data_IF_506007723809
#
_entry.id   IF_506007723809
#
_cell.length_a   1.000
_cell.length_b   1.000
_cell.length_c   1.000
_cell.angle_alpha   90.00
_cell.angle_beta   90.00
_cell.angle_gamma   90.00
#
_symmetry.space_group_name_H-M   'P 1'
#
loop_
_entity.id
_entity.type
_entity.pdbx_description
1 polymer ?
#
# COMPACT_ATOMS: atom_id res chain seq x y z
N UNK A 1 -2.12 -2.53 20.55
CA UNK A 1 -3.37 -2.61 19.75
C UNK A 1 -3.38 -1.48 18.64
N UNK A 2 -3.69 -1.96 17.21
CA UNK A 2 -3.61 -0.77 16.26
C UNK A 2 -5.02 -0.62 16.16
N UNK A 3 -4.84 0.72 16.03
CA UNK A 3 -6.12 1.34 15.60
C UNK A 3 -7.62 0.42 14.96
N UNK A 4 -7.19 -0.43 14.32
CA UNK A 4 -8.33 -1.67 13.76
C UNK A 4 -8.72 -2.52 14.75
N UNK A 5 -8.08 -2.63 16.03
CA UNK A 5 -8.30 -3.98 16.73
C UNK A 5 -7.56 -5.23 16.06
N UNK A 6 -7.18 -5.39 15.63
CA UNK A 6 -6.39 -6.28 14.84
C UNK A 6 -5.22 -6.79 16.11
N UNK A 7 -4.64 -8.25 16.48
CA UNK A 7 -3.50 -8.35 17.15
C UNK A 7 -2.17 -8.07 16.08
N UNK A 8 -1.49 -7.24 17.04
CA UNK A 8 -0.37 -6.38 16.88
C UNK A 8 0.73 -7.24 15.62
N UNK A 9 0.40 -8.51 15.47
CA UNK A 9 1.54 -9.06 14.56
C UNK A 9 0.73 -9.23 13.69
N UNK A 10 -0.58 -8.84 13.12
CA UNK A 10 -0.63 -9.36 11.61
C UNK A 10 -0.44 -8.79 10.61
N UNK A 11 -0.09 -7.51 10.45
CA UNK A 11 0.99 -6.83 9.59
C UNK A 11 1.69 -7.14 8.64
N UNK A 12 2.81 -7.54 9.92
CA UNK A 12 4.40 -7.99 9.61
C UNK A 12 4.34 -9.58 8.76
N UNK A 13 2.99 -10.25 9.29
CA UNK A 13 3.00 -11.41 9.41
C UNK A 13 2.47 -11.08 7.57
N UNK A 14 1.32 -10.46 7.23
CA UNK A 14 0.84 -10.44 5.89
C UNK A 14 1.48 -9.99 4.62
N UNK A 15 2.05 -8.70 5.42
CA UNK A 15 3.06 -8.43 4.42
C UNK A 15 4.21 -9.43 3.83
N UNK A 16 5.11 -9.94 4.92
CA UNK A 16 5.86 -11.06 4.60
C UNK A 16 5.34 -12.94 3.91
N UNK A 17 4.11 -12.75 3.84
CA UNK A 17 3.63 -13.84 2.98
C UNK A 17 3.08 -13.42 1.60
N UNK A 18 2.24 -11.53 1.52
CA UNK A 18 2.48 -11.29 0.03
C UNK A 18 3.83 -11.37 -0.34
N UNK A 19 4.78 -10.73 0.35
CA UNK A 19 6.22 -10.94 -0.54
C UNK A 19 6.19 -12.59 -1.16
N UNK A 20 6.12 -13.31 0.22
CA UNK A 20 6.14 -14.70 -0.11
C UNK A 20 5.89 -15.38 -1.56
N UNK A 21 4.62 -14.66 -0.92
CA UNK A 21 3.59 -15.80 -2.35
C UNK A 21 4.28 -14.93 -3.79
N UNK A 22 4.38 -13.58 -3.72
CA UNK A 22 4.23 -12.55 -5.12
C UNK A 22 5.35 -13.12 -5.47
N UNK A 23 7.25 -13.09 -4.55
CA UNK A 23 8.26 -13.42 -4.84
C UNK A 23 8.19 -15.03 -5.43
N UNK A 24 7.70 -16.30 -4.84
CA UNK A 24 7.72 -17.48 -5.50
C UNK A 24 6.98 -17.65 -7.03
N UNK A 25 6.47 -16.85 -7.33
CA UNK A 25 5.06 -17.00 -8.36
C UNK A 25 5.73 -16.45 -9.29
N UNK A 26 6.01 -14.80 -9.27
CA UNK A 26 6.60 -13.62 -10.15
C UNK A 26 7.89 -13.87 -10.68
N UNK A 27 8.61 -13.88 -9.55
CA UNK A 27 9.82 -13.21 -9.13
C UNK A 27 10.97 -14.12 -8.51
N UNK A 28 10.87 -15.06 -9.09
CA UNK A 28 11.82 -16.67 -8.27
C UNK A 28 13.19 -16.21 -7.70
N UNK A 29 14.04 -15.13 -8.59
CA UNK A 29 14.97 -14.83 -7.65
C UNK A 29 15.20 -14.05 -6.57
N UNK A 30 13.85 -13.26 -6.54
CA UNK A 30 13.97 -12.84 -4.94
C UNK A 30 12.61 -13.48 -4.02
N UNK A 31 12.56 -14.76 -4.40
CA UNK A 31 12.34 -15.93 -3.15
C UNK A 31 13.28 -16.54 -2.29
N UNK A 32 13.87 -15.50 -1.47
CA UNK A 32 15.21 -15.69 -0.33
C UNK A 32 14.54 -15.64 1.29
N UNK A 33 15.35 -16.29 1.86
CA UNK A 33 15.22 -16.35 3.33
C UNK A 33 15.46 -15.01 3.74
N UNK A 34 16.10 -14.13 3.62
CA UNK A 34 15.81 -12.62 3.69
C UNK A 34 15.86 -11.97 3.35
N UNK A 35 14.57 -11.82 2.47
CA UNK A 35 13.87 -10.98 2.13
C UNK A 35 12.43 -11.60 2.60
N UNK A 36 11.87 -12.39 3.50
CA UNK A 36 10.64 -12.91 4.07
C UNK A 36 11.10 -12.22 5.52
N UNK A 37 12.47 -12.69 6.00
CA UNK A 37 13.01 -12.31 7.14
C UNK A 37 12.81 -10.90 7.31
N UNK A 38 13.51 -10.09 6.36
CA UNK A 38 13.07 -8.81 6.67
C UNK A 38 11.52 -8.25 6.26
N UNK A 39 10.88 -8.42 5.42
CA UNK A 39 9.72 -8.34 5.32
C UNK A 39 9.10 -8.33 6.41
N UNK A 40 9.13 -9.34 7.69
CA UNK A 40 8.78 -9.73 8.74
C UNK A 40 9.12 -8.47 9.80
N UNK A 41 10.10 -8.21 9.60
CA UNK A 41 10.88 -7.33 10.70
C UNK A 41 10.74 -5.34 10.27
N UNK A 42 10.33 -5.50 9.21
CA UNK A 42 10.31 -4.11 7.94
C UNK A 42 10.13 -3.09 9.27
N UNK A 43 8.73 -3.52 10.01
CA UNK A 43 8.82 -1.90 11.21
C UNK A 43 9.24 -2.00 12.51
N UNK A 44 9.96 -3.16 12.65
CA UNK A 44 10.44 -3.21 14.30
C UNK A 44 11.13 -2.52 14.67
N UNK A 45 12.08 -1.90 14.54
CA UNK A 45 13.18 -0.53 14.61
C UNK A 45 12.38 0.46 15.34
N UNK A 46 10.96 0.80 14.36
CA UNK A 46 10.18 1.79 14.73
C UNK A 46 9.06 1.53 15.66
N UNK A 47 8.70 0.87 15.94
CA UNK A 47 7.31 0.36 17.03
C UNK A 47 7.85 -0.70 18.00
N UNK A 48 8.92 -1.04 18.11
CA UNK A 48 9.63 -1.69 19.37
C UNK A 48 10.79 -1.59 19.82
N UNK A 49 11.08 -2.19 20.84
CA UNK A 49 12.80 -1.63 21.36
C UNK A 49 14.21 -2.52 20.80
N UNK A 50 13.42 -3.56 19.40
CA UNK A 50 14.65 -3.55 18.97
C UNK A 50 15.30 -2.97 18.16
N UNK A 51 17.26 -3.07 18.10
CA UNK A 51 17.76 -2.34 17.49
C UNK A 51 18.84 -2.97 16.38
N UNK A 52 19.29 -2.64 15.35
CA UNK A 52 19.86 -3.19 14.59
C UNK A 52 20.75 -3.93 14.69
N UNK A 53 21.71 -3.82 15.74
CA UNK A 53 22.77 -4.80 17.14
C UNK A 53 22.06 -5.64 17.20
N UNK A 54 20.69 -5.94 17.64
CA UNK A 54 19.77 -7.04 17.88
C UNK A 54 19.81 -7.84 16.73
N UNK A 55 19.20 -7.30 15.87
CA UNK A 55 18.72 -8.16 14.82
C UNK A 55 20.11 -8.54 13.71
N UNK A 56 21.61 -7.69 13.79
CA UNK A 56 22.55 -7.85 13.56
C UNK A 56 22.92 -9.73 14.31
N UNK A 57 23.22 -9.68 15.36
CA UNK A 57 23.41 -10.59 16.30
C UNK A 57 22.16 -12.27 16.56
N UNK A 58 21.08 -11.94 16.01
CA UNK A 58 19.96 -13.05 15.87
C UNK A 58 19.83 -13.58 14.76
N UNK A 59 20.26 -12.45 13.31
CA UNK A 59 20.26 -12.98 12.30
C UNK A 59 21.64 -12.74 11.44
N UNK A 60 21.34 -12.02 10.84
CA UNK A 60 22.58 -11.58 9.87
C UNK A 60 22.77 -9.57 9.64
N UNK A 61 23.72 -9.58 9.43
CA UNK A 61 23.92 -7.84 9.50
C UNK A 61 23.38 -7.75 8.24
N UNK A 62 23.17 -8.51 7.05
CA UNK A 62 22.49 -8.31 5.88
C UNK A 62 20.92 -7.84 6.01
N UNK A 63 20.30 -8.83 7.09
CA UNK A 63 18.86 -8.55 6.97
C UNK A 63 18.70 -7.18 8.29
N UNK A 64 19.63 -7.01 8.93
CA UNK A 64 19.67 -5.95 9.89
C UNK A 64 19.38 -4.78 9.12
N UNK A 65 20.57 -4.61 7.94
CA UNK A 65 20.98 -3.61 6.74
C UNK A 65 19.51 -3.05 6.23
N UNK A 66 19.12 -4.34 5.63
CA UNK A 66 17.62 -4.50 5.07
C UNK A 66 16.36 -3.50 5.55
N UNK A 67 16.56 -4.12 7.11
CA UNK A 67 15.46 -3.75 8.08
C UNK A 67 16.14 -1.99 8.36
N UNK A 68 16.96 -1.38 8.44
CA UNK A 68 17.33 -0.40 8.59
C UNK A 68 16.91 1.02 7.44
N UNK A 69 17.41 0.22 6.31
CA UNK A 69 17.22 0.56 4.60
C UNK A 69 15.54 1.18 4.59
N UNK A 70 13.90 0.31 5.31
CA UNK A 70 12.72 0.57 5.42
C UNK A 70 12.31 1.69 6.45
N UNK A 71 13.21 1.54 7.43
CA UNK A 71 13.21 2.80 8.67
C UNK A 71 13.22 3.98 8.06
N UNK A 72 12.14 4.73 8.79
CA UNK A 72 12.29 5.89 8.13
C UNK A 72 13.14 6.85 9.02
N UNK A 73 13.18 6.58 10.45
CA UNK A 73 13.77 7.23 11.73
C UNK A 73 15.45 7.00 11.15
N UNK A 74 16.31 8.64 10.78
CA UNK A 74 17.58 8.42 10.88
C UNK A 74 18.40 9.02 11.83
N UNK A 75 19.36 9.09 12.02
CA UNK A 75 19.98 9.60 12.79
C UNK A 75 20.00 11.36 12.77
N UNK A 76 19.28 11.71 11.14
CA UNK A 76 19.29 13.48 11.05
C UNK A 76 17.79 13.66 10.82
N UNK A 77 16.98 12.77 11.40
CA UNK A 77 15.48 13.13 11.92
C UNK A 77 14.47 11.95 11.03
N UNK A 78 13.06 12.36 11.15
CA UNK A 78 12.31 11.46 10.39
C UNK A 78 12.01 11.86 8.94
N UNK A 79 12.44 10.90 7.89
CA UNK A 79 12.22 11.02 6.52
C UNK A 79 10.62 10.47 6.27
N UNK A 80 10.36 11.24 4.98
CA UNK A 80 8.92 10.89 4.08
C UNK A 80 9.50 9.38 3.45
N UNK A 81 7.87 8.95 3.43
CA UNK A 81 8.09 7.54 2.64
C UNK A 81 8.72 7.74 1.05
N UNK A 82 8.55 9.19 0.73
CA UNK A 82 8.83 9.35 -0.85
C UNK A 82 10.60 9.67 -0.68
N UNK A 83 10.97 9.93 0.31
CA UNK A 83 12.55 10.17 0.58
C UNK A 83 12.90 8.40 0.83
N UNK A 84 12.34 8.20 1.72
CA UNK A 84 12.83 6.24 1.97
C UNK A 84 12.98 5.26 0.60
N UNK A 85 11.64 5.77 -0.65
CA UNK A 85 11.83 5.21 -1.80
C UNK A 85 12.90 5.41 -2.92
N UNK A 86 13.10 6.91 -2.65
CA UNK A 86 14.40 7.51 -3.30
C UNK A 86 15.76 7.10 -2.89
N UNK A 87 16.10 6.87 -1.53
CA UNK A 87 17.20 6.81 -1.39
C UNK A 87 17.13 4.85 -2.02
N UNK A 88 16.22 3.81 -1.32
CA UNK A 88 16.29 2.47 -2.09
C UNK A 88 16.74 2.38 -3.34
N UNK A 89 15.66 2.93 -4.23
CA UNK A 89 16.11 3.37 -5.87
C UNK A 89 17.85 3.74 -6.50
N UNK A 90 17.85 4.71 -5.67
CA UNK A 90 19.58 5.48 -6.36
C UNK A 90 20.13 4.05 -5.80
N UNK A 91 20.08 3.69 -4.45
CA UNK A 91 20.83 2.47 -4.07
C UNK A 91 20.57 1.05 -4.59
N UNK A 92 19.93 1.34 -5.89
CA UNK A 92 19.33 0.08 -6.53
C UNK A 92 19.03 -1.28 -5.45
N UNK A 93 18.39 -1.42 -4.80
CA UNK A 93 17.78 -2.45 -3.68
C UNK A 93 16.45 -2.53 -3.80
N UNK A 94 16.48 -2.84 -5.12
CA UNK A 94 14.87 -3.44 -5.73
C UNK A 94 14.30 -4.75 -4.79
N UNK A 95 14.91 -5.19 -3.80
CA UNK A 95 14.25 -5.97 -3.96
C UNK A 95 13.78 -5.25 -2.07
N UNK A 96 14.26 -4.70 -1.40
CA UNK A 96 13.99 -3.98 -0.64
C UNK A 96 12.75 -2.84 -0.89
N UNK A 97 13.07 -2.35 -2.10
CA UNK A 97 12.04 -1.29 -2.92
C UNK A 97 10.38 -2.11 -2.54
N UNK A 98 10.51 -3.29 -3.05
CA UNK A 98 9.75 -4.39 -3.19
C UNK A 98 8.56 -4.56 -2.08
N UNK A 99 9.90 -4.94 -1.43
CA UNK A 99 9.35 -4.91 0.55
C UNK A 99 8.25 -4.04 1.26
N UNK A 100 8.72 -2.69 0.58
CA UNK A 100 8.09 -1.43 1.05
C UNK A 100 6.91 -0.95 -0.01
N UNK A 101 6.67 -1.52 -1.16
CA UNK A 101 5.45 -1.87 -1.90
C UNK A 101 4.38 -2.61 -1.65
N UNK A 102 4.60 -3.39 -0.78
CA UNK A 102 4.07 -4.70 -0.22
C UNK A 102 3.55 -3.91 1.36
N UNK A 103 4.13 -3.57 1.86
CA UNK A 103 3.57 -2.62 3.58
C UNK A 103 2.53 -1.17 2.96
N UNK A 104 3.09 -0.95 1.48
CA UNK A 104 1.98 0.23 1.11
C UNK A 104 0.27 -0.49 0.85
N UNK A 105 0.95 -1.17 -0.13
CA UNK A 105 -0.60 -2.75 -0.25
C UNK A 105 -1.34 -2.57 0.55
N UNK A 106 -0.39 -3.51 1.87
CA UNK A 106 -1.47 -3.76 3.28
C UNK A 106 -1.94 -2.73 3.49
N UNK A 107 -0.98 -1.31 3.66
CA UNK A 107 -1.80 -0.12 4.62
C UNK A 107 -2.83 0.89 3.86
N UNK A 108 -3.06 0.45 2.13
CA UNK A 108 -4.06 0.47 1.44
C UNK A 108 -5.60 -0.38 1.40
N UNK A 109 -4.84 -1.70 1.63
CA UNK A 109 -5.90 -2.35 1.93
C UNK A 109 -7.10 -2.53 3.71
N UNK A 110 -6.73 -2.11 4.42
CA UNK A 110 -6.72 -1.56 5.64
C UNK A 110 -6.92 -0.03 5.60
N UNK A 111 -6.91 0.73 4.91
CA UNK A 111 -6.95 2.16 5.05
C UNK A 111 -8.25 2.76 5.96
N UNK A 112 -9.50 1.90 5.73
CA UNK A 112 -10.50 2.58 6.27
C UNK A 112 -10.82 2.50 7.95
N UNK A 113 -9.10 1.84 8.32
CA UNK A 113 -9.95 2.22 10.01
C UNK A 113 -8.61 3.12 10.56
N UNK A 114 -8.12 4.18 9.74
CA UNK A 114 -7.60 5.03 9.26
C UNK A 114 -8.22 6.43 9.53
N UNK A 115 -7.82 7.46 10.71
CA UNK A 115 -8.52 8.88 10.29
C UNK A 115 -8.32 9.47 9.01
N UNK A 116 -9.61 10.44 8.44
CA UNK A 116 -9.66 10.94 7.39
C UNK A 116 -7.85 11.67 6.81
N UNK A 117 -7.42 13.14 7.51
CA UNK A 117 -6.08 13.13 7.39
C UNK A 117 -5.34 11.87 6.83
N UNK A 118 -5.00 10.83 7.90
CA UNK A 118 -3.97 10.09 7.76
C UNK A 118 -4.15 9.13 6.21
N UNK A 119 -5.56 9.37 5.99
CA UNK A 119 -6.24 8.57 4.48
C UNK A 119 -5.73 9.32 3.67
N UNK A 120 -6.07 10.58 3.63
CA UNK A 120 -5.34 11.86 2.50
C UNK A 120 -3.84 11.80 1.89
N UNK A 121 -3.38 12.14 3.46
CA UNK A 121 -1.79 11.26 3.33
C UNK A 121 -1.39 10.06 2.47
N UNK A 122 -1.67 9.33 2.82
CA UNK A 122 -1.29 7.87 2.21
C UNK A 122 -2.32 7.81 0.88
N UNK A 123 -3.04 8.22 0.63
CA UNK A 123 -3.48 8.27 -0.88
C UNK A 123 -2.90 9.05 -1.70
N UNK A 124 -2.56 10.74 -1.37
CA UNK A 124 -1.61 11.36 -1.99
C UNK A 124 -0.14 10.36 -2.14
N UNK A 125 0.39 9.86 -1.07
CA UNK A 125 1.95 9.28 -1.05
C UNK A 125 2.09 8.41 -2.32
N UNK A 126 0.74 7.35 -2.22
CA UNK A 126 0.59 6.25 -3.04
C UNK A 126 0.47 6.60 -4.40
N UNK A 127 -0.47 7.50 -4.91
CA UNK A 127 -0.58 8.14 -6.35
C UNK A 127 1.00 8.29 -7.00
N UNK A 128 1.07 9.30 -6.22
CA UNK A 128 2.67 10.19 -6.71
C UNK A 128 4.01 9.07 -6.73
N UNK A 129 4.19 8.28 -5.56
CA UNK A 129 5.35 8.38 -5.55
C UNK A 129 5.06 6.18 -5.63
N UNK A 130 4.41 5.54 -4.45
CA UNK A 130 4.24 4.15 -4.63
C UNK A 130 3.83 3.77 -6.14
N UNK A 131 3.00 4.23 -7.03
CA UNK A 131 2.68 4.03 -8.19
C UNK A 131 3.69 3.93 -8.79
N UNK A 132 4.84 4.95 -9.16
CA UNK A 132 5.45 5.19 -9.98
C UNK A 132 6.80 4.39 -9.59
N UNK A 133 7.23 3.74 -8.85
CA UNK A 133 8.27 3.08 -8.45
C UNK A 133 7.36 1.27 -8.86
N UNK A 134 6.19 1.14 -8.57
CA UNK A 134 5.82 -0.04 -9.37
C UNK A 134 5.85 -0.42 -10.76
N UNK A 135 5.42 0.62 -11.10
CA UNK A 135 5.96 0.73 -12.51
C UNK A 135 7.58 0.14 -12.71
N UNK A 136 8.21 1.14 -11.90
CA UNK A 136 9.80 0.88 -12.49
C UNK A 136 10.57 -0.64 -11.94
N UNK A 137 9.69 -1.05 -10.90
CA UNK A 137 10.00 -2.69 -10.49
C UNK A 137 9.20 -3.68 -11.73
N UNK A 138 8.20 -2.82 -12.65
CA UNK A 138 7.49 -3.64 -13.37
C UNK A 138 6.37 -4.49 -13.05
N UNK A 139 6.13 -4.36 -11.44
CA UNK A 139 4.73 -4.80 -10.78
C UNK A 139 3.62 -4.77 -11.37
N UNK A 140 3.28 -4.84 -11.94
CA UNK A 140 1.90 -4.42 -13.16
C UNK A 140 1.00 -5.06 -12.34
N UNK A 141 0.92 -6.16 -11.33
CA UNK A 141 -0.26 -6.57 -10.54
C UNK A 141 -0.38 -5.43 -9.32
N UNK A 142 0.75 -5.30 -8.74
CA UNK A 142 1.04 -4.20 -7.51
C UNK A 142 0.12 -3.17 -8.04
N UNK A 143 0.72 -2.56 -9.19
CA UNK A 143 0.30 -1.27 -9.78
C UNK A 143 -1.22 -1.03 -9.59
N UNK A 144 -1.86 -1.76 -10.36
CA UNK A 144 -3.09 -1.93 -10.94
C UNK A 144 -4.14 -2.50 -9.25
N UNK A 145 -3.48 -2.99 -8.07
CA UNK A 145 -4.28 -2.83 -6.68
C UNK A 145 -4.18 -1.54 -6.20
N UNK A 146 -3.00 -1.29 -5.91
CA UNK A 146 -3.04 -0.20 -5.64
C UNK A 146 -3.80 1.45 -6.28
N UNK A 147 -3.83 1.30 -7.77
CA UNK A 147 -4.80 2.32 -7.99
C UNK A 147 -5.97 1.96 -7.92
N UNK A 148 -6.24 0.48 -8.23
CA UNK A 148 -8.14 0.37 -7.28
C UNK A 148 -8.32 1.05 -6.43
N UNK A 149 -7.53 0.21 -5.08
CA UNK A 149 -7.44 0.85 -3.78
C UNK A 149 -7.56 2.31 -3.50
N UNK A 150 -7.21 2.90 -4.61
CA UNK A 150 -6.70 4.67 -4.25
C UNK A 150 -8.49 4.59 -4.90
N UNK A 151 -8.90 4.29 -5.78
CA UNK A 151 -10.31 5.14 -6.49
C UNK A 151 -11.17 4.39 -5.69
N UNK A 152 -10.94 2.93 -4.65
CA UNK A 152 -11.97 2.67 -4.00
C UNK A 152 -11.98 3.80 -2.87
N UNK A 153 -11.40 4.34 -2.10
CA UNK A 153 -10.46 4.98 -0.79
C UNK A 153 -11.33 6.69 -1.52
N UNK A 154 -11.01 7.16 -2.82
CA UNK A 154 -11.80 7.87 -2.61
C UNK A 154 -13.49 8.29 -2.68
N UNK A 155 -13.81 7.29 -2.59
CA UNK A 155 -15.46 7.26 -2.14
C UNK A 155 -15.65 7.00 -1.43
N UNK A 156 -14.71 7.69 0.09
CA UNK A 156 -15.33 7.68 1.32
C UNK A 156 -15.85 8.82 1.57
N UNK A 157 -17.15 8.83 2.02
CA UNK A 157 -17.76 10.35 2.17
C UNK A 157 -17.46 11.45 3.00
N UNK A 158 -16.73 11.09 3.07
CA UNK A 158 -15.71 12.23 4.41
C UNK A 158 -14.83 12.66 3.45
N UNK A 159 -14.47 12.39 2.28
CA UNK A 159 -13.38 13.16 1.31
C UNK A 159 -14.33 13.57 0.26
N UNK A 160 -15.23 13.45 -0.07
CA UNK A 160 -16.02 13.83 -1.09
C UNK A 160 -16.11 15.19 -1.37
N UNK A 161 -15.74 16.27 -0.92
CA UNK A 161 -16.30 17.75 -1.10
C UNK A 161 -14.86 18.45 -1.62
N UNK A 162 -13.67 17.75 -1.72
CA UNK A 162 -12.37 18.01 -2.32
C UNK A 162 -11.91 17.43 -3.65
N UNK A 163 -12.61 16.19 -3.55
CA UNK A 163 -11.81 15.13 -4.99
C UNK A 163 -12.85 15.63 -6.14
N UNK A 164 -14.11 16.36 -6.38
CA UNK A 164 -14.79 16.69 -7.41
C UNK A 164 -13.92 17.45 -8.61
N UNK A 165 -12.62 18.07 -8.05
CA UNK A 165 -12.06 19.10 -8.72
C UNK A 165 -10.99 18.15 -9.44
N UNK A 166 -10.62 17.55 -8.82
CA UNK A 166 -8.93 16.71 -9.35
C UNK A 166 -9.63 15.68 -10.37
N UNK A 167 -10.77 15.25 -10.38
CA UNK A 167 -11.53 14.06 -11.05
C UNK A 167 -11.93 14.81 -12.55
N UNK A 168 -12.35 16.14 -12.56
CA UNK A 168 -13.04 16.78 -13.36
C UNK A 168 -12.50 17.97 -14.83
N UNK A 169 -11.24 17.94 -13.82
CA UNK A 169 -10.35 18.58 -15.35
C UNK A 169 -9.92 18.10 -16.19
N UNK A 170 -10.03 16.51 -16.22
CA UNK A 170 -10.05 16.10 -17.73
C UNK A 170 -11.05 15.51 -18.52
N UNK A 171 -11.33 16.51 -20.07
CA UNK A 171 -12.03 15.87 -20.07
C UNK A 171 -12.06 14.34 -20.94
N UNK A 172 -13.13 13.50 -19.78
CA UNK A 172 -13.35 12.10 -19.97
C UNK A 172 -14.78 11.76 -19.53
N UNK A 173 -15.48 11.04 -20.19
CA UNK A 173 -16.68 10.70 -19.97
C UNK A 173 -16.42 9.59 -18.94
N UNK A 174 -17.15 9.00 -17.78
CA UNK A 174 -17.24 8.08 -16.94
C UNK A 174 -17.10 6.44 -17.48
N UNK A 175 -16.33 6.14 -17.12
CA UNK A 175 -16.44 4.84 -17.79
C UNK A 175 -16.68 4.09 -16.73
N UNK A 176 -18.06 3.68 -16.28
CA UNK A 176 -19.48 3.21 -16.07
C UNK A 176 -20.64 3.09 -16.37
N UNK A 177 -20.98 2.73 -17.11
CA UNK A 177 -22.82 2.34 -17.01
C UNK A 177 -22.86 2.18 -15.80
N UNK A 178 -23.73 3.13 -14.78
CA UNK A 178 -24.39 3.01 -13.64
C UNK A 178 -25.38 2.15 -13.94
N UNK A 179 -25.39 0.58 -13.32
CA UNK A 179 -26.39 -0.11 -12.74
C UNK A 179 -27.53 0.37 -11.96
N UNK A 180 -28.00 1.18 -11.87
CA UNK A 180 -29.13 2.29 -11.99
C UNK A 180 -30.08 2.68 -12.81
N UNK A 181 -30.62 1.42 -13.38
CA UNK A 181 -32.51 2.22 -14.14
C UNK A 181 -32.82 0.89 -14.47
N UNK A 182 -32.84 -0.56 -13.38
CA UNK A 182 -33.26 -1.05 -13.90
C UNK A 182 -34.72 -1.47 -13.01
N UNK A 183 -34.90 -0.87 -11.65
CA UNK A 183 -36.43 -1.63 -11.27
C UNK A 183 -37.04 0.25 -10.91
N UNK A 184 -37.38 0.86 -11.91
CA UNK A 184 -38.04 1.45 -12.28
C UNK A 184 -38.97 1.35 -13.45
N UNK A 185 -38.66 0.39 -14.21
CA UNK A 185 -39.46 0.16 -15.38
C UNK A 185 -40.58 -1.06 -15.08
N UNK A 186 -40.71 -1.45 -14.32
CA UNK A 186 -41.36 -2.32 -13.80
C UNK A 186 -42.93 -1.89 -13.35
N UNK A 187 -43.45 -0.83 -12.80
CA UNK A 187 -44.37 -0.16 -12.28
C UNK A 187 -45.16 0.16 -12.82
N UNK A 188 -44.99 1.08 -13.93
CA UNK A 188 -45.70 2.00 -15.27
C UNK A 188 -46.60 0.75 -16.08
N UNK A 189 -46.22 -0.67 -16.45
CA UNK A 189 -47.36 -1.05 -17.60
C UNK A 189 -48.06 -2.26 -16.86
N UNK A 190 -48.16 -1.86 -15.35
CA UNK A 190 -49.92 -2.58 -15.09
C UNK A 190 -51.31 -1.69 -14.58
N UNK A 191 -51.11 -0.22 -15.54
CA UNK A 191 -51.99 0.58 -15.22
C UNK A 191 -52.99 0.88 -16.33
N UNK A 192 -52.60 0.16 -17.52
CA UNK A 192 -53.20 0.59 -19.00
C UNK A 192 -54.14 -0.65 -19.45
N UNK A 193 -54.37 -1.69 -18.51
CA UNK A 193 -55.35 -3.08 -18.86
C UNK A 193 -56.70 -2.99 -17.93
N UNK A 194 -57.45 -1.43 -18.31
CA UNK A 194 -59.35 -2.07 -17.44
C UNK A 194 -59.73 -0.74 -18.16
#
# INVERSE_FOLDING_TARGET
>A
MRQSGDPYYSHPIEVAYMVAEYTALKVPKHFRTDMIITSLLHDTIEDTTLTEDMITRLFDKRIASQVVDLTRVKSYGKISAAETLNILFQQKKDDVLLIKLFDRLHNMQTIGAKSPEKVRKILEETLINFVSFSMYLETQIIKQSLIKLCYQSLAIPQLLPKYHEIIFEGDSQPLCPTSQNEVTQMQTLSSLES
#
